data_IF_038169833487
#
_entry.id   IF_038169833487
#
_cell.length_a   1.000
_cell.length_b   1.000
_cell.length_c   1.000
_cell.angle_alpha   90.00
_cell.angle_beta   90.00
_cell.angle_gamma   90.00
#
_symmetry.space_group_name_H-M   'P 1'
#
loop_
_entity.id
_entity.type
_entity.pdbx_description
1 polymer ?
#
# COMPACT_ATOMS: atom_id res chain seq x y z
N UNK A 1 -37.74 15.66 -4.08
CA UNK A 1 -37.59 14.34 -4.21
C UNK A 1 -36.35 14.06 -4.31
N UNK A 2 -36.28 12.56 -2.75
CA UNK A 2 -35.09 11.88 -2.59
C UNK A 2 -35.91 10.89 -1.92
N UNK A 3 -36.40 9.88 -2.35
CA UNK A 3 -36.89 8.48 -2.26
C UNK A 3 -36.61 7.02 -2.76
N UNK A 4 -35.14 7.79 -3.59
CA UNK A 4 -34.59 6.67 -3.78
C UNK A 4 -33.10 5.95 -3.45
N UNK A 5 -33.00 6.34 -2.24
CA UNK A 5 -32.11 6.09 -1.35
C UNK A 5 -32.35 4.93 -0.26
N UNK A 6 -33.50 5.00 -0.12
CA UNK A 6 -34.47 3.62 0.77
C UNK A 6 -35.06 2.59 -0.19
N UNK A 7 -35.04 3.08 -1.49
CA UNK A 7 -35.56 1.88 -2.47
C UNK A 7 -34.11 1.10 -2.49
N UNK A 8 -32.78 1.62 -2.94
CA UNK A 8 -31.70 1.59 -2.98
C UNK A 8 -31.09 0.27 -2.06
N UNK A 9 -31.82 0.58 -0.67
CA UNK A 9 -31.41 0.24 0.79
C UNK A 9 -32.02 -1.17 0.61
N UNK A 10 -33.04 -1.54 0.10
CA UNK A 10 -33.86 -2.25 0.44
C UNK A 10 -33.43 -3.19 -0.97
N UNK A 11 -33.11 -2.89 -2.03
CA UNK A 11 -32.54 -4.00 -3.21
C UNK A 11 -31.31 -4.43 -3.01
N UNK A 12 -30.56 -4.17 -1.90
CA UNK A 12 -28.81 -4.19 -1.29
C UNK A 12 -29.24 -5.54 -0.75
N UNK A 13 -30.40 -6.03 0.33
CA UNK A 13 -30.75 -7.10 0.93
C UNK A 13 -31.68 -8.07 -0.61
N UNK A 14 -30.51 -8.62 -1.63
CA UNK A 14 -30.74 -9.86 -1.82
C UNK A 14 -30.55 -10.95 -1.31
N UNK A 15 -30.97 -11.75 -0.62
CA UNK A 15 -30.82 -13.39 0.24
C UNK A 15 -30.01 -13.91 -1.03
N UNK A 16 -28.79 -13.70 -0.36
CA UNK A 16 -27.42 -14.75 -0.95
C UNK A 16 -27.76 -15.87 -0.02
N UNK A 17 -29.02 -16.89 -0.18
CA UNK A 17 -28.89 -18.20 -0.03
C UNK A 17 -27.14 -18.92 -0.41
N UNK A 18 -26.95 -18.54 0.52
CA UNK A 18 -25.01 -19.48 0.49
C UNK A 18 -25.06 -21.10 0.29
N UNK A 19 -25.26 -21.42 -0.54
CA UNK A 19 -25.64 -22.73 -1.01
C UNK A 19 -23.91 -23.64 -0.75
N UNK A 20 -23.66 -23.96 0.64
CA UNK A 20 -22.63 -24.48 1.41
C UNK A 20 -22.00 -25.13 0.57
N UNK A 21 -22.63 -26.28 0.23
CA UNK A 21 -22.24 -27.02 -0.57
C UNK A 21 -21.43 -26.26 -2.19
N UNK A 22 -22.05 -25.24 -2.73
CA UNK A 22 -21.58 -24.88 -4.36
C UNK A 22 -20.02 -23.68 -3.54
N UNK A 23 -19.73 -23.24 -2.44
CA UNK A 23 -18.86 -22.16 -1.84
C UNK A 23 -17.83 -23.60 -1.60
N UNK A 24 -18.15 -24.68 -1.20
CA UNK A 24 -17.02 -25.90 -0.31
C UNK A 24 -16.79 -25.80 -2.27
N UNK A 25 -17.28 -26.52 -2.71
CA UNK A 25 -16.94 -26.95 -4.09
C UNK A 25 -15.94 -26.05 -5.21
N UNK A 26 -16.57 -24.50 -4.98
CA UNK A 26 -15.67 -23.42 -5.49
C UNK A 26 -14.31 -23.17 -5.38
N UNK A 27 -14.39 -23.24 -3.75
CA UNK A 27 -13.18 -23.29 -3.20
C UNK A 27 -12.49 -24.58 -3.30
N UNK A 28 -12.71 -25.31 -3.54
CA UNK A 28 -11.68 -26.73 -3.55
C UNK A 28 -11.28 -26.18 -4.92
N UNK A 29 -12.35 -26.15 -6.44
CA UNK A 29 -11.60 -25.90 -7.08
C UNK A 29 -10.64 -24.56 -7.52
N UNK A 30 -10.50 -23.76 -6.99
CA UNK A 30 -9.66 -23.04 -6.50
C UNK A 30 -8.15 -23.51 -5.94
N UNK A 31 -8.48 -24.08 -4.89
CA UNK A 31 -7.01 -24.74 -4.56
C UNK A 31 -6.49 -25.89 -5.53
N UNK A 32 -6.92 -26.85 -5.96
CA UNK A 32 -6.65 -27.56 -6.71
C UNK A 32 -6.10 -26.63 -8.21
N UNK A 33 -6.47 -25.54 -8.72
CA UNK A 33 -5.81 -24.34 -9.80
C UNK A 33 -4.53 -24.15 -9.43
N UNK A 34 -4.11 -23.56 -7.87
CA UNK A 34 -3.18 -23.57 -7.02
C UNK A 34 -2.05 -24.48 -7.07
N UNK A 35 -2.47 -25.79 -6.51
CA UNK A 35 -1.51 -27.26 -6.12
C UNK A 35 -0.89 -27.36 -7.28
N UNK A 36 0.28 -27.76 -6.52
CA UNK A 36 1.32 -28.95 -7.36
C UNK A 36 0.87 -29.65 -8.36
N UNK A 37 0.76 -30.65 -7.54
CA UNK A 37 0.43 -32.07 -7.85
C UNK A 37 -0.74 -32.67 -7.53
N UNK A 38 -1.04 -34.33 -7.49
CA UNK A 38 -2.21 -34.60 -6.70
C UNK A 38 -2.09 -34.74 -4.86
N UNK A 39 -0.93 -34.90 -4.71
CA UNK A 39 -0.85 -35.69 -3.41
C UNK A 39 -0.74 -33.79 -2.52
N UNK A 40 -0.27 -32.51 -3.47
CA UNK A 40 -0.24 -31.71 -2.59
C UNK A 40 -1.57 -30.65 -2.57
N UNK A 41 -2.55 -31.56 -3.77
CA UNK A 41 -3.59 -31.00 -3.94
C UNK A 41 -4.57 -31.53 -2.48
N UNK A 42 -4.02 -32.62 -2.21
CA UNK A 42 -5.29 -33.56 -1.16
C UNK A 42 -4.72 -33.42 0.13
N UNK A 43 -3.29 -32.54 -0.07
CA UNK A 43 -3.15 -31.92 1.63
C UNK A 43 -3.44 -31.28 2.22
N UNK A 44 -3.62 -29.87 0.79
CA UNK A 44 -4.06 -28.49 0.68
C UNK A 44 -5.70 -28.44 1.17
N UNK A 45 -6.27 -29.28 0.44
CA UNK A 45 -8.07 -29.49 0.87
C UNK A 45 -8.04 -30.16 2.07
N UNK A 46 -7.51 -30.93 2.78
CA UNK A 46 -7.73 -31.69 4.23
C UNK A 46 -7.36 -30.44 5.27
N UNK A 47 -6.12 -29.35 4.96
CA UNK A 47 -5.80 -28.33 5.75
C UNK A 47 -6.90 -27.89 6.02
N UNK A 48 -7.66 -26.74 4.78
CA UNK A 48 -8.58 -26.13 4.53
C UNK A 48 -10.34 -27.08 4.89
N UNK A 49 -10.26 -28.04 5.53
CA UNK A 49 -11.40 -28.89 6.12
C UNK A 49 -12.67 -28.86 4.55
N UNK A 50 -11.85 -28.64 3.16
CA UNK A 50 -12.53 -28.99 1.88
C UNK A 50 -13.02 -30.41 2.12
N UNK A 51 -13.60 -31.01 1.27
CA UNK A 51 -14.40 -32.03 0.85
C UNK A 51 -12.87 -33.12 -0.07
N UNK A 52 -12.56 -33.82 0.65
CA UNK A 52 -11.22 -34.76 0.07
C UNK A 52 -11.81 -36.41 -0.53
N UNK A 53 -12.73 -36.33 -0.49
CA UNK A 53 -13.61 -37.42 -0.95
C UNK A 53 -13.06 -38.30 -1.99
N UNK A 54 -12.82 -39.24 -2.77
CA UNK A 54 -12.29 -39.88 -4.00
C UNK A 54 -12.92 -38.85 -5.12
N UNK A 55 -14.32 -39.35 -4.99
CA UNK A 55 -15.10 -38.58 -6.75
C UNK A 55 -14.72 -37.03 -6.53
N UNK A 56 -14.72 -36.27 -5.19
CA UNK A 56 -13.76 -34.70 -5.63
C UNK A 56 -12.52 -34.60 -5.95
N UNK A 57 -12.15 -35.64 -5.73
CA UNK A 57 -10.09 -35.49 -6.07
C UNK A 57 -10.22 -35.86 -7.17
N UNK A 58 -11.30 -36.86 -7.70
CA UNK A 58 -11.29 -37.38 -9.25
C UNK A 58 -11.66 -36.35 -10.19
N UNK A 59 -13.19 -34.99 -9.73
CA UNK A 59 -12.75 -34.67 -10.25
C UNK A 59 -12.27 -33.19 -10.41
N UNK A 60 -11.30 -32.90 -9.72
CA UNK A 60 -10.41 -31.88 -9.47
C UNK A 60 -8.81 -32.10 -10.34
N UNK A 61 -8.65 -33.15 -10.38
CA UNK A 61 -7.63 -33.91 -11.21
C UNK A 61 -7.15 -33.17 -12.24
N UNK A 62 -8.09 -32.61 -13.65
CA UNK A 62 -8.38 -31.91 -14.32
C UNK A 62 -8.41 -30.13 -14.51
N UNK A 63 -8.06 -29.64 -13.29
CA UNK A 63 -7.95 -28.56 -12.60
C UNK A 63 -6.41 -28.16 -12.33
N UNK A 64 -5.58 -29.53 -11.99
CA UNK A 64 -4.13 -29.22 -11.88
C UNK A 64 -3.24 -28.29 -12.82
N UNK A 65 -2.54 -27.41 -12.57
CA UNK A 65 -1.39 -27.24 -13.83
C UNK A 65 -0.66 -28.56 -14.53
N UNK A 66 -0.89 -28.29 -15.58
CA UNK A 66 0.59 -29.44 -16.43
C UNK A 66 1.41 -29.16 -16.20
N UNK A 67 1.81 -28.28 -15.49
CA UNK A 67 3.51 -28.30 -15.58
C UNK A 67 4.50 -29.85 -14.63
N UNK A 68 3.76 -30.51 -14.92
CA UNK A 68 3.95 -31.86 -13.90
C UNK A 68 3.96 -33.37 -15.27
N UNK A 69 3.95 -33.51 -16.82
CA UNK A 69 4.34 -34.33 -17.43
C UNK A 69 4.20 -33.82 -18.66
N UNK A 70 5.32 -33.58 -19.24
CA UNK A 70 5.53 -33.85 -21.02
C UNK A 70 6.87 -33.97 -20.60
N UNK A 71 7.77 -35.04 -21.71
CA UNK A 71 9.09 -34.90 -21.94
C UNK A 71 9.36 -34.66 -22.76
N UNK A 72 9.66 -33.45 -22.49
CA UNK A 72 10.40 -32.07 -23.22
C UNK A 72 11.93 -32.67 -22.99
N UNK A 73 12.32 -32.59 -23.65
CA UNK A 73 14.23 -32.98 -23.53
C UNK A 73 14.43 -31.22 -23.15
N UNK A 74 14.60 -31.46 -22.06
CA UNK A 74 15.29 -29.75 -21.33
C UNK A 74 16.37 -30.14 -19.89
N UNK A 75 17.72 -30.04 -20.42
CA UNK A 75 18.66 -30.41 -19.71
C UNK A 75 17.67 -29.59 -17.67
N UNK A 76 18.14 -30.71 -17.05
CA UNK A 76 18.26 -30.47 -15.59
C UNK A 76 19.12 -29.62 -15.01
N UNK A 77 18.53 -28.73 -14.28
CA UNK A 77 20.06 -28.33 -13.73
C UNK A 77 19.67 -29.01 -12.51
N UNK A 78 20.64 -29.64 -12.30
CA UNK A 78 20.85 -30.26 -11.08
C UNK A 78 20.88 -29.42 -9.67
N UNK A 79 19.70 -30.11 -8.83
CA UNK A 79 20.35 -29.31 -7.32
C UNK A 79 21.54 -28.61 -7.45
N UNK A 80 21.37 -27.00 -7.40
CA UNK A 80 22.24 -26.09 -7.15
C UNK A 80 23.59 -26.83 -6.44
N UNK A 81 24.81 -27.05 -7.36
CA UNK A 81 25.94 -27.48 -6.91
C UNK A 81 26.45 -26.59 -6.14
N UNK A 82 26.58 -27.05 -4.73
CA UNK A 82 27.51 -27.21 -3.42
C UNK A 82 29.10 -26.64 -4.48
N UNK A 83 29.56 -25.29 -4.46
CA UNK A 83 30.55 -24.68 -5.25
C UNK A 83 31.52 -26.22 -5.13
N UNK A 84 31.75 -26.65 -5.85
CA UNK A 84 32.75 -27.61 -6.31
C UNK A 84 33.90 -27.69 -5.20
N UNK A 85 35.29 -28.76 -5.12
CA UNK A 85 35.86 -28.61 -4.13
C UNK A 85 37.03 -27.72 -4.57
N UNK A 86 37.06 -27.91 -5.94
CA UNK A 86 37.84 -27.38 -6.67
C UNK A 86 37.94 -25.76 -7.26
N UNK A 87 36.30 -25.33 -7.09
CA UNK A 87 36.18 -23.54 -7.19
C UNK A 87 36.31 -23.26 -5.74
N UNK A 88 35.73 -23.70 -4.46
CA UNK A 88 35.76 -23.18 -3.44
C UNK A 88 37.45 -23.18 -3.03
N UNK A 89 38.60 -23.99 -3.48
CA UNK A 89 39.77 -23.62 -3.46
C UNK A 89 40.47 -22.16 -4.26
N UNK A 90 39.81 -22.23 -5.37
CA UNK A 90 40.15 -21.22 -6.75
C UNK A 90 39.43 -20.11 -5.83
N UNK A 91 38.13 -19.88 -5.09
CA UNK A 91 37.81 -18.46 -4.72
C UNK A 91 38.70 -18.42 -3.78
N UNK A 92 38.86 -19.47 -2.66
CA UNK A 92 40.21 -19.15 -1.35
C UNK A 92 41.53 -18.60 -1.47
N UNK A 93 41.81 -19.12 -2.69
CA UNK A 93 43.36 -18.78 -3.20
C UNK A 93 43.23 -17.17 -3.74
N UNK A 94 42.29 -16.84 -4.81
CA UNK A 94 41.97 -15.74 -5.38
C UNK A 94 41.76 -14.77 -3.63
N UNK A 95 41.30 -14.84 -3.30
CA UNK A 95 40.62 -14.12 -1.88
C UNK A 95 42.60 -13.87 -1.08
N UNK A 96 43.23 -15.14 -0.98
CA UNK A 96 44.62 -14.64 -0.97
C UNK A 96 45.56 -13.97 -1.24
N UNK A 97 45.12 -13.35 -2.58
CA UNK A 97 45.77 -12.65 -3.75
C UNK A 97 46.86 -13.74 -4.66
N UNK A 98 46.50 -15.13 -4.95
CA UNK A 98 47.17 -15.60 -5.79
C UNK A 98 46.72 -15.02 -7.27
N UNK A 99 48.00 -15.35 -7.90
CA UNK A 99 47.95 -14.99 -9.59
C UNK A 99 46.46 -15.85 -10.28
N UNK A 100 45.67 -15.54 -10.64
CA UNK A 100 44.98 -16.55 -12.11
C UNK A 100 45.49 -17.43 -12.51
N UNK A 101 46.79 -17.07 -12.99
CA UNK A 101 47.82 -18.36 -13.64
C UNK A 101 47.66 -19.63 -12.25
N UNK A 102 48.17 -18.91 -11.32
CA UNK A 102 48.80 -20.00 -10.29
C UNK A 102 47.32 -20.97 -9.69
N UNK A 103 45.96 -19.80 -9.79
CA UNK A 103 45.05 -20.75 -9.74
C UNK A 103 44.52 -21.57 -10.35
N UNK A 104 44.61 -21.26 -11.51
CA UNK A 104 44.18 -22.33 -13.10
C UNK A 104 44.81 -23.77 -12.58
N UNK A 105 46.42 -23.50 -12.52
CA UNK A 105 47.55 -24.77 -12.35
C UNK A 105 47.11 -25.79 -11.21
N UNK A 106 46.47 -24.89 -10.11
CA UNK A 106 46.32 -25.93 -8.95
C UNK A 106 44.73 -26.27 -8.99
N UNK A 107 43.53 -25.66 -9.18
CA UNK A 107 42.35 -26.01 -9.46
C UNK A 107 42.46 -26.88 -10.69
N UNK A 108 42.92 -26.74 -11.72
CA UNK A 108 42.71 -27.57 -13.31
C UNK A 108 41.25 -26.45 -14.38
N UNK A 109 40.97 -25.25 -13.32
CA UNK A 109 39.70 -24.74 -13.96
C UNK A 109 40.45 -24.09 -15.24
N UNK A 110 39.41 -23.73 -16.00
CA UNK A 110 39.68 -23.00 -17.43
C UNK A 110 39.44 -21.70 -16.98
N UNK A 111 40.03 -20.83 -18.32
CA UNK A 111 39.88 -19.32 -18.12
C UNK A 111 38.86 -18.96 -17.98
N UNK A 112 37.92 -18.96 -18.52
CA UNK A 112 36.70 -19.12 -18.69
C UNK A 112 35.91 -19.08 -17.57
N UNK A 113 36.02 -20.33 -16.88
CA UNK A 113 35.37 -20.89 -15.71
C UNK A 113 35.93 -20.43 -14.44
N UNK A 114 37.32 -19.55 -14.44
CA UNK A 114 37.64 -18.99 -13.66
C UNK A 114 37.27 -17.24 -13.69
N UNK A 115 37.11 -16.75 -14.71
CA UNK A 115 36.35 -15.59 -14.55
C UNK A 115 34.87 -15.44 -14.41
N UNK A 116 34.06 -16.64 -15.04
CA UNK A 116 32.92 -16.63 -14.50
C UNK A 116 32.73 -16.98 -12.55
N UNK A 117 33.50 -17.82 -12.34
CA UNK A 117 33.27 -17.60 -10.64
C UNK A 117 33.96 -16.64 -10.04
N UNK A 118 34.32 -15.83 -10.47
CA UNK A 118 34.72 -14.47 -9.88
C UNK A 118 33.97 -13.35 -10.26
N UNK A 119 33.47 -13.40 -11.46
CA UNK A 119 32.24 -12.75 -11.62
C UNK A 119 30.83 -12.84 -10.68
N UNK A 120 30.54 -14.41 -10.37
CA UNK A 120 29.54 -14.56 -9.73
C UNK A 120 29.78 -13.77 -8.28
N UNK A 121 31.40 -14.16 -7.96
CA UNK A 121 31.01 -13.62 -6.46
C UNK A 121 31.52 -11.97 -6.14
N UNK A 122 31.56 -11.47 -6.87
CA UNK A 122 31.67 -10.03 -7.28
C UNK A 122 30.35 -9.54 -7.48
N UNK A 123 29.33 -10.44 -7.84
CA UNK A 123 27.90 -10.20 -8.19
C UNK A 123 27.29 -10.07 -7.18
N UNK A 124 27.25 -10.96 -6.11
CA UNK A 124 27.02 -10.69 -4.07
C UNK A 124 25.25 -11.07 -4.33
N UNK A 125 24.70 -12.35 -5.20
CA UNK A 125 23.43 -12.34 -4.76
C UNK A 125 23.15 -12.69 -3.48
N UNK A 126 22.33 -12.00 -2.49
CA UNK A 126 22.01 -12.86 -1.16
C UNK A 126 21.63 -14.17 -1.07
N UNK A 127 22.05 -15.28 -0.91
CA UNK A 127 21.66 -16.33 -0.37
C UNK A 127 21.01 -16.09 1.42
N UNK A 128 19.71 -16.22 1.45
CA UNK A 128 19.38 -16.20 2.81
C UNK A 128 19.58 -17.26 3.54
N UNK A 129 20.49 -17.29 4.66
CA UNK A 129 20.09 -18.56 5.56
C UNK A 129 20.41 -17.58 7.18
N UNK A 130 19.65 -17.33 7.70
CA UNK A 130 19.96 -17.02 9.32
C UNK A 130 20.22 -17.65 10.11
N UNK A 131 21.33 -17.23 11.09
CA UNK A 131 21.43 -17.17 12.35
C UNK A 131 22.47 -16.01 12.94
N UNK A 132 21.77 -14.99 13.84
CA UNK A 132 22.23 -14.51 14.46
C UNK A 132 23.52 -14.68 15.42
N UNK A 133 23.57 -13.64 16.58
CA UNK A 133 24.68 -12.37 16.03
C UNK A 133 25.99 -12.02 16.77
N UNK A 134 27.04 -11.61 16.10
CA UNK A 134 27.98 -10.47 16.34
C UNK A 134 28.42 -9.49 15.81
N UNK A 135 29.21 -8.21 15.92
CA UNK A 135 30.43 -7.25 15.52
C UNK A 135 30.33 -6.68 14.39
N UNK A 136 29.44 -5.57 14.02
CA UNK A 136 29.90 -4.53 13.71
C UNK A 136 30.25 -4.45 12.31
N UNK A 137 29.18 -3.68 11.87
CA UNK A 137 28.51 -2.82 9.96
C UNK A 137 29.98 -2.15 10.03
N UNK A 138 31.14 -2.27 9.10
CA UNK A 138 31.60 -1.15 8.60
C UNK A 138 30.47 -0.52 7.70
N UNK A 139 29.98 0.50 8.19
CA UNK A 139 29.69 1.64 7.37
C UNK A 139 30.56 1.98 6.01
N UNK A 140 30.12 1.43 5.21
CA UNK A 140 30.91 1.45 3.60
C UNK A 140 30.12 3.05 3.17
N UNK A 141 31.13 4.15 3.81
CA UNK A 141 30.86 5.26 3.14
C UNK A 141 32.34 5.20 2.14
N UNK A 142 30.84 4.95 0.66
CA UNK A 142 31.29 4.89 -0.27
C UNK A 142 31.27 6.54 -0.67
N UNK A 143 32.54 7.03 -1.06
CA UNK A 143 32.85 8.13 -1.32
C UNK A 143 32.45 8.70 -2.63
N UNK A 144 30.85 9.26 -2.56
CA UNK A 144 30.45 10.04 -4.07
C UNK A 144 31.08 10.91 -4.50
N UNK A 145 32.54 9.87 -5.47
CA UNK A 145 33.23 11.19 -6.34
C UNK A 145 32.18 11.26 -6.91
N UNK A 146 31.95 12.86 -7.18
CA UNK A 146 31.04 13.68 -7.97
C UNK A 146 31.78 13.77 -9.16
N UNK A 147 31.77 12.68 -10.03
CA UNK A 147 32.14 12.55 -11.53
C UNK A 147 31.32 13.18 -12.11
N UNK A 148 31.81 14.76 -12.98
CA UNK A 148 30.48 15.29 -13.88
C UNK A 148 30.48 13.98 -15.26
N UNK A 149 29.31 13.25 -14.47
CA UNK A 149 28.99 11.62 -15.96
C UNK A 149 27.63 12.24 -15.77
N UNK A 150 27.07 13.36 -15.73
CA UNK A 150 25.41 13.86 -16.25
C UNK A 150 25.29 14.23 -17.60
N UNK A 151 26.58 14.43 -18.07
CA UNK A 151 26.12 14.55 -19.88
C UNK A 151 26.54 13.40 -20.64
N UNK A 152 27.46 12.89 -20.16
CA UNK A 152 27.47 11.12 -21.10
C UNK A 152 26.55 10.73 -21.62
N UNK A 153 25.92 10.16 -21.15
CA UNK A 153 24.77 9.17 -21.54
C UNK A 153 23.88 9.97 -22.88
N UNK A 154 23.86 11.19 -21.99
CA UNK A 154 22.72 12.53 -23.22
C UNK A 154 23.54 12.10 -24.24
N UNK A 155 24.91 12.36 -24.92
CA UNK A 155 25.94 12.46 -25.69
C UNK A 155 25.89 11.42 -26.24
N UNK A 156 25.86 9.99 -25.72
CA UNK A 156 25.64 8.87 -26.05
C UNK A 156 24.42 9.06 -26.93
N UNK A 157 23.33 9.11 -25.89
CA UNK A 157 21.96 9.22 -26.85
C UNK A 157 21.70 9.94 -28.31
N UNK A 158 22.31 11.32 -28.02
CA UNK A 158 22.24 12.14 -29.31
C UNK A 158 22.98 12.05 -30.40
N UNK A 159 24.20 11.13 -30.23
CA UNK A 159 25.03 10.87 -31.27
C UNK A 159 24.21 9.62 -31.69
N UNK A 160 23.66 8.46 -31.42
CA UNK A 160 22.83 7.43 -31.46
C UNK A 160 21.53 7.96 -31.82
N UNK A 161 21.00 8.75 -31.69
CA UNK A 161 19.87 9.09 -32.66
C UNK A 161 20.25 9.94 -33.91
N UNK A 162 21.42 10.30 -34.28
CA UNK A 162 22.01 11.17 -35.26
C UNK A 162 22.88 9.94 -36.38
N UNK A 163 22.50 8.49 -35.83
CA UNK A 163 23.41 7.67 -36.49
C UNK A 163 23.16 6.96 -37.61
N UNK A 164 23.33 7.03 -38.62
CA UNK A 164 23.17 6.35 -39.99
C UNK A 164 21.95 5.23 -39.75
N UNK A 165 22.55 4.13 -38.94
CA UNK A 165 22.36 2.58 -38.95
C UNK A 165 20.98 2.83 -38.03
N UNK A 166 19.46 2.23 -38.71
CA UNK A 166 18.24 2.45 -37.77
C UNK A 166 18.59 1.53 -36.62
N UNK A 167 19.23 0.46 -37.03
CA UNK A 167 18.69 -0.21 -35.11
C UNK A 167 19.61 0.79 -33.89
N UNK A 168 20.56 1.30 -34.48
CA UNK A 168 21.68 2.24 -32.97
C UNK A 168 20.18 2.97 -32.93
N UNK A 169 19.29 3.70 -33.70
CA UNK A 169 18.43 4.75 -33.63
C UNK A 169 16.79 4.40 -32.99
N UNK A 170 16.52 3.36 -32.87
CA UNK A 170 15.31 2.56 -32.46
C UNK A 170 15.85 2.16 -31.58
N UNK A 171 17.24 1.57 -30.59
CA UNK A 171 18.02 1.65 -29.18
C UNK A 171 17.53 2.42 -28.38
N UNK A 172 18.85 3.63 -28.66
CA UNK A 172 19.11 5.09 -28.40
C UNK A 172 17.23 5.54 -28.19
N UNK A 173 16.07 5.43 -28.83
CA UNK A 173 14.62 5.86 -28.29
C UNK A 173 14.30 4.79 -27.32
N UNK A 174 14.96 3.63 -27.58
CA UNK A 174 13.89 2.87 -26.50
C UNK A 174 14.77 2.79 -24.67
N UNK A 175 15.68 3.44 -25.12
CA UNK A 175 16.44 3.42 -23.58
C UNK A 175 16.18 5.04 -23.32
N UNK A 176 15.65 5.78 -23.94
CA UNK A 176 15.34 7.26 -23.68
C UNK A 176 13.56 6.77 -23.14
N UNK A 177 12.85 5.77 -24.15
CA UNK A 177 11.63 5.81 -23.52
C UNK A 177 11.85 5.37 -21.58
N UNK A 178 12.47 4.04 -21.74
CA UNK A 178 12.83 3.42 -20.45
C UNK A 178 13.38 4.65 -19.11
N UNK A 179 14.36 5.77 -19.62
CA UNK A 179 14.55 6.52 -18.84
C UNK A 179 13.28 7.67 -18.48
N UNK A 180 12.69 8.01 -19.49
CA UNK A 180 11.15 8.42 -19.14
C UNK A 180 10.71 7.68 -18.17
N UNK A 181 9.98 6.56 -18.12
CA UNK A 181 9.72 5.80 -17.38
C UNK A 181 10.07 5.44 -15.88
N UNK A 182 11.11 5.65 -16.06
CA UNK A 182 11.64 5.24 -14.26
C UNK A 182 11.71 7.24 -13.94
N UNK A 183 11.95 7.96 -14.87
CA UNK A 183 12.05 9.19 -14.09
C UNK A 183 10.42 9.55 -13.64
N UNK A 184 9.71 8.91 -14.61
CA UNK A 184 8.10 8.78 -13.85
C UNK A 184 7.56 7.83 -12.40
N UNK A 185 8.36 7.09 -12.18
CA UNK A 185 8.13 6.61 -11.40
C UNK A 185 8.56 6.97 -10.35
N UNK A 186 9.66 7.27 -10.27
CA UNK A 186 10.71 8.05 -8.72
C UNK A 186 9.57 8.95 -8.78
N UNK A 187 9.21 10.02 -9.61
CA UNK A 187 8.68 11.14 -9.23
C UNK A 187 6.87 10.93 -8.66
N UNK A 188 5.89 9.97 -9.00
CA UNK A 188 5.41 9.01 -8.46
C UNK A 188 5.77 8.69 -7.17
N UNK A 189 6.42 8.43 -6.69
CA UNK A 189 6.68 7.60 -5.79
C UNK A 189 7.71 8.62 -4.51
N UNK A 190 7.81 10.01 -4.99
CA UNK A 190 8.14 10.65 -4.54
C UNK A 190 6.53 11.39 -4.09
N UNK A 191 6.00 12.21 -5.04
CA UNK A 191 4.67 12.51 -4.86
C UNK A 191 4.00 11.87 -3.36
N UNK A 192 3.69 9.83 -4.13
CA UNK A 192 3.10 9.56 -2.79
C UNK A 192 3.71 9.95 -1.27
N UNK A 193 5.05 10.06 -1.42
CA UNK A 193 5.99 10.01 0.33
C UNK A 193 4.98 11.51 0.78
N UNK A 194 5.13 12.83 -0.37
CA UNK A 194 4.81 13.69 0.47
C UNK A 194 3.03 13.74 0.24
N UNK A 195 2.49 12.47 -0.19
CA UNK A 195 1.19 12.83 0.18
C UNK A 195 0.89 12.14 1.90
N UNK A 196 1.28 10.90 1.71
CA UNK A 196 1.49 10.56 2.89
C UNK A 196 2.54 11.09 4.26
N UNK A 197 3.10 12.04 3.83
CA UNK A 197 3.94 13.07 5.13
C UNK A 197 2.48 13.96 5.37
N UNK A 198 2.07 14.36 4.29
CA UNK A 198 0.68 15.78 4.54
C UNK A 198 -0.76 14.51 5.30
N UNK A 199 -0.57 13.39 5.36
CA UNK A 199 -1.60 12.35 5.89
C UNK A 199 -1.13 12.34 7.50
N UNK A 200 -0.29 11.93 7.61
CA UNK A 200 0.61 11.79 8.77
C UNK A 200 0.69 13.31 9.76
N UNK A 201 0.78 14.34 9.26
CA UNK A 201 0.74 15.33 9.67
C UNK A 201 -0.67 15.78 9.90
N UNK A 202 -1.65 15.68 9.07
CA UNK A 202 -2.80 16.12 9.30
C UNK A 202 -3.21 15.32 10.56
N UNK A 203 -3.12 13.57 10.62
CA UNK A 203 -3.50 12.88 11.87
C UNK A 203 -2.81 13.53 13.16
N UNK A 204 -1.68 13.79 13.19
CA UNK A 204 -0.90 14.33 14.39
C UNK A 204 -1.69 15.60 14.61
N UNK A 205 -2.20 16.84 13.90
CA UNK A 205 -2.95 17.75 14.45
C UNK A 205 -4.31 17.15 14.82
N UNK A 206 -5.05 16.19 14.36
CA UNK A 206 -6.41 16.01 14.89
C UNK A 206 -5.77 15.29 16.16
N UNK A 207 -4.58 14.31 16.36
CA UNK A 207 -4.75 13.95 17.57
C UNK A 207 -4.58 14.94 18.95
N UNK A 208 -3.50 16.14 18.84
CA UNK A 208 -3.67 17.08 19.48
C UNK A 208 -4.88 17.73 19.80
N UNK A 209 -5.99 18.22 18.23
CA UNK A 209 -7.06 18.96 19.00
C UNK A 209 -7.76 17.75 19.55
N UNK A 210 -7.86 16.66 19.95
CA UNK A 210 -8.52 15.02 20.44
C UNK A 210 -7.98 15.75 21.59
N UNK A 211 -6.69 15.65 22.23
CA UNK A 211 -6.17 15.74 23.38
C UNK A 211 -6.72 16.99 24.33
N UNK A 212 -6.58 18.03 23.41
CA UNK A 212 -7.44 19.35 24.00
C UNK A 212 -8.64 19.74 23.82
N UNK A 213 -9.43 18.97 23.57
CA UNK A 213 -10.42 17.91 23.64
C UNK A 213 -11.12 17.17 24.75
N UNK A 214 -10.27 16.47 25.08
CA UNK A 214 -10.11 15.91 26.38
C UNK A 214 -9.60 16.66 27.50
N UNK A 215 -8.96 17.23 27.47
CA UNK A 215 -8.56 18.69 28.50
C UNK A 215 -9.53 19.56 29.32
N UNK A 216 -10.33 20.12 28.19
CA UNK A 216 -11.65 21.03 28.39
C UNK A 216 -12.58 19.99 28.81
N UNK A 217 -12.87 18.89 28.78
CA UNK A 217 -13.71 17.92 29.01
C UNK A 217 -13.33 17.60 30.44
N UNK A 218 -12.51 17.24 30.65
CA UNK A 218 -11.66 16.78 32.40
C UNK A 218 -11.98 18.08 32.99
N UNK A 219 -11.41 19.66 32.31
CA UNK A 219 -11.60 20.53 33.32
C UNK A 219 -12.90 21.34 33.54
N UNK A 220 -13.76 20.55 32.53
CA UNK A 220 -15.27 21.32 32.78
C UNK A 220 -15.76 19.97 33.51
N UNK A 221 -15.45 18.93 33.66
CA UNK A 221 -16.09 17.55 34.55
C UNK A 221 -15.84 18.20 36.08
N UNK A 222 -14.28 18.16 35.83
CA UNK A 222 -14.01 18.46 37.59
C UNK A 222 -14.71 19.77 38.23
N UNK A 223 -15.11 20.90 37.65
CA UNK A 223 -16.09 21.71 38.25
C UNK A 223 -17.16 21.27 38.35
N UNK A 224 -17.57 19.75 37.99
CA UNK A 224 -19.19 19.82 38.22
C UNK A 224 -19.25 18.90 39.47
N UNK A 225 -17.98 18.19 39.83
CA UNK A 225 -18.78 17.20 41.02
C UNK A 225 -17.88 17.63 42.59
N UNK A 226 -17.95 19.18 42.77
CA UNK A 226 -18.71 19.90 44.19
C UNK A 226 -19.63 20.74 44.61
N UNK A 227 -21.00 20.09 44.11
CA UNK A 227 -21.68 20.81 44.25
C UNK A 227 -23.04 19.73 45.27
N UNK A 228 -23.45 19.12 46.01
CA UNK A 228 -24.01 18.25 46.41
C UNK A 228 -25.96 18.95 46.46
N UNK A 229 -27.03 17.69 45.40
CA UNK A 229 -28.40 18.10 46.29
C UNK A 229 -28.67 18.93 45.14
N UNK A 230 -29.89 18.11 44.28
CA UNK A 230 -31.00 18.02 43.69
C UNK A 230 -31.55 19.18 42.83
N UNK A 231 -32.38 19.18 42.39
CA UNK A 231 -33.13 18.08 40.81
C UNK A 231 -32.80 17.98 39.54
N UNK A 232 -33.07 16.96 38.97
CA UNK A 232 -32.79 17.73 37.49
C UNK A 232 -33.34 18.56 36.46
N UNK A 233 -32.05 19.29 35.84
CA UNK A 233 -33.04 19.55 34.57
C UNK A 233 -33.00 18.87 33.47
N UNK A 234 -34.16 18.51 33.17
CA UNK A 234 -34.55 18.07 31.83
C UNK A 234 -33.89 18.27 30.61
N UNK A 235 -33.00 16.81 29.86
CA UNK A 235 -32.35 16.88 29.06
C UNK A 235 -32.35 17.81 27.48
N UNK A 236 -32.25 19.23 27.39
CA UNK A 236 -32.65 19.95 26.29
C UNK A 236 -31.69 19.65 25.12
N UNK A 237 -31.78 18.29 24.61
CA UNK A 237 -32.04 18.38 23.19
C UNK A 237 -32.63 19.00 22.49
N UNK A 238 -32.04 19.55 21.35
CA UNK A 238 -33.18 19.95 20.23
C UNK A 238 -33.10 21.61 20.04
N UNK A 239 -32.11 22.38 21.14
CA UNK A 239 -32.21 24.05 21.09
C UNK A 239 -31.11 24.04 19.78
N UNK A 240 -31.41 24.97 18.36
CA UNK A 240 -30.35 25.07 17.64
C UNK A 240 -28.77 25.92 18.62
N UNK A 241 -27.65 25.10 18.05
CA UNK A 241 -26.80 26.08 18.80
C UNK A 241 -26.55 26.64 19.08
N UNK A 242 -27.44 28.02 19.00
CA UNK A 242 -27.36 29.93 18.97
C UNK A 242 -26.98 30.15 19.76
N UNK A 243 -26.28 30.74 20.52
CA UNK A 243 -26.40 31.89 22.10
C UNK A 243 -27.52 32.27 22.41
N UNK A 244 -27.75 32.51 23.71
CA UNK A 244 -28.88 33.58 24.19
C UNK A 244 -28.86 34.72 23.29
N UNK A 245 -27.95 35.74 23.26
CA UNK A 245 -27.62 36.59 22.64
C UNK A 245 -28.60 36.54 21.18
N UNK A 246 -28.05 35.83 20.23
CA UNK A 246 -28.45 35.53 18.92
C UNK A 246 -29.77 34.88 19.47
N UNK A 247 -30.45 34.64 20.15
CA UNK A 247 -31.80 33.88 20.28
C UNK A 247 -32.86 35.62 20.14
N UNK A 248 -31.97 36.48 21.31
CA UNK A 248 -33.00 38.02 21.65
C UNK A 248 -32.81 38.52 20.37
N UNK A 249 -31.60 39.11 19.42
CA UNK A 249 -31.28 39.62 18.45
C UNK A 249 -32.71 38.96 16.97
N UNK A 250 -32.72 37.84 17.24
CA UNK A 250 -33.51 37.13 16.65
C UNK A 250 -35.12 37.23 16.89
N UNK A 251 -35.76 37.42 18.55
CA UNK A 251 -36.38 38.22 18.34
C UNK A 251 -36.91 39.78 18.55
N UNK A 252 -35.87 40.33 18.55
CA UNK A 252 -36.15 41.90 18.49
C UNK A 252 -36.57 41.94 16.78
N UNK A 253 -35.76 40.85 15.87
CA UNK A 253 -35.65 41.40 14.58
C UNK A 253 -37.50 40.80 14.56
N UNK A 254 -37.87 39.71 14.68
CA UNK A 254 -38.99 38.84 15.00
C UNK A 254 -40.02 40.00 14.70
N UNK A 255 -40.02 40.69 16.14
CA UNK A 255 -41.08 41.95 16.41
C UNK A 255 -41.25 43.15 15.87
N UNK A 256 -40.07 43.65 15.36
CA UNK A 256 -39.92 44.57 14.25
C UNK A 256 -40.78 43.94 13.10
N UNK A 257 -40.64 42.68 12.60
CA UNK A 257 -41.37 42.15 11.51
C UNK A 257 -42.46 41.85 11.35
N UNK A 258 -43.46 41.80 12.65
CA UNK A 258 -44.67 41.79 12.89
C UNK A 258 -44.83 40.21 13.16
N UNK A 259 -43.49 39.52 13.39
CA UNK A 259 -43.79 38.25 13.89
C UNK A 259 -44.21 37.98 15.66
N UNK A 260 -44.97 37.13 15.62
CA UNK A 260 -45.62 36.73 17.12
C UNK A 260 -44.40 35.64 17.91
N UNK A 261 -43.52 35.61 18.46
CA UNK A 261 -42.66 35.45 19.28
C UNK A 261 -43.02 35.35 20.79
N UNK A 262 -42.97 33.98 21.51
CA UNK A 262 -42.94 34.82 23.19
C UNK A 262 -41.62 35.71 23.78
N UNK A 263 -41.86 35.98 24.58
CA UNK A 263 -40.77 36.97 24.99
C UNK A 263 -39.59 35.59 26.28
N UNK A 264 -39.86 34.51 26.08
CA UNK A 264 -39.20 33.72 26.67
C UNK A 264 -39.22 32.66 25.89
N UNK A 265 -38.06 31.56 25.79
CA UNK A 265 -38.01 30.72 25.35
C UNK A 265 -37.88 30.31 23.74
N UNK A 266 -37.79 28.82 23.50
CA UNK A 266 -38.01 28.60 21.98
C UNK A 266 -38.58 29.54 20.87
N UNK A 267 -37.78 30.05 20.37
CA UNK A 267 -38.26 30.71 18.53
C UNK A 267 -38.66 29.75 18.04
N UNK A 268 -39.85 30.17 17.35
CA UNK A 268 -40.52 29.12 15.58
C UNK A 268 -39.32 29.19 14.82
N UNK A 269 -39.21 27.44 14.75
CA UNK A 269 -38.54 27.03 13.61
C UNK A 269 -38.40 28.42 12.38
N UNK A 270 -39.74 29.13 11.73
CA UNK A 270 -40.22 29.65 10.54
C UNK A 270 -39.59 30.99 10.99
N UNK A 271 -38.89 32.05 11.85
CA UNK A 271 -38.86 33.20 12.15
C UNK A 271 -37.34 32.84 12.19
N UNK A 272 -36.51 31.61 12.97
CA UNK A 272 -35.38 31.45 12.65
C UNK A 272 -34.54 31.48 11.15
N UNK A 273 -35.48 30.69 10.34
CA UNK A 273 -35.32 30.32 8.60
C UNK A 273 -35.28 31.82 8.37
N UNK A 274 -37.01 32.93 8.35
CA UNK A 274 -36.17 34.00 8.07
C UNK A 274 -35.57 34.89 8.68
N UNK A 275 -35.16 35.02 9.53
CA UNK A 275 -33.94 35.88 10.20
C UNK A 275 -33.00 35.88 9.10
N UNK A 276 -32.38 33.76 9.23
CA UNK A 276 -31.38 33.91 8.55
C UNK A 276 -31.76 34.05 7.22
N UNK A 277 -32.54 34.05 6.24
CA UNK A 277 -32.92 34.42 4.92
C UNK A 277 -32.81 36.11 4.84
N UNK A 278 -33.24 36.46 5.53
CA UNK A 278 -32.88 38.37 5.90
C UNK A 278 -31.41 38.72 6.31
N UNK A 279 -30.36 37.72 6.58
CA UNK A 279 -29.32 38.02 7.38
C UNK A 279 -27.97 37.52 6.96
N UNK A 280 -28.26 36.61 5.70
CA UNK A 280 -27.30 35.67 4.69
C UNK A 280 -26.85 36.45 3.51
N UNK A 281 -25.98 37.38 3.97
CA UNK A 281 -25.07 38.30 3.21
C UNK A 281 -24.62 37.72 1.84
N UNK A 282 -25.18 38.48 0.71
CA UNK A 282 -25.01 38.33 -0.97
C UNK A 282 -24.20 37.94 -1.11
N UNK A 283 -22.72 36.69 -0.74
CA UNK A 283 -21.79 36.11 -1.06
C UNK A 283 -21.72 36.42 -2.60
N UNK A 284 -20.79 37.58 -2.56
CA UNK A 284 -20.53 38.02 -4.03
C UNK A 284 -20.07 37.03 -4.68
N UNK A 285 -20.67 36.28 -6.01
CA UNK A 285 -19.89 35.36 -6.67
C UNK A 285 -18.66 36.08 -7.28
N UNK A 286 -17.84 36.60 -6.83
CA UNK A 286 -16.52 36.83 -7.85
C UNK A 286 -15.99 35.87 -8.90
N UNK A 287 -16.35 36.89 -10.09
CA UNK A 287 -16.28 36.24 -11.45
C UNK A 287 -14.58 35.88 -11.55
#
# INVERSE_FOLDING_TARGET
MFTDWTEALEAESLPLDPNPAQQLAAAARVTARSSRDKDDMALLLDVLGLPTDTDTLTALLPLLPETGDAPTMTNTPAAAPALSAFEAMAISMHNNGDSEQTIREATGLSETELSDLIANQVLGLPSEDTDTPDASAPAIDVPVVALPVTNAVQELLDWAAAHPAAGVRSRAARITADLCELSERRDSEAAQREAEEKVAKARADLEKAQEELRTVKAGTRTTTTAAAAAPTPIRAGMGSGRTREELAAVRAWAREHGHKVADQGMVPKRVLEAYDAAHQAPVRKAG
#
